data_IF_515466848745
#
_entry.id   IF_515466848745
#
_cell.length_a   1.000
_cell.length_b   1.000
_cell.length_c   1.000
_cell.angle_alpha   90.00
_cell.angle_beta   90.00
_cell.angle_gamma   90.00
#
_symmetry.space_group_name_H-M   'P 1'
#
loop_
_entity.id
_entity.type
_entity.pdbx_description
1 polymer ?
#
# COMPACT_ATOMS: atom_id res chain seq x y z
N UNK A 1 15.58 -40.13 27.66
CA UNK A 1 15.85 -39.67 28.64
C UNK A 1 17.29 -38.73 27.69
N UNK A 2 16.70 -37.64 27.21
CA UNK A 2 16.65 -36.26 27.68
C UNK A 2 17.87 -35.72 26.99
N UNK A 3 17.81 -34.14 26.48
CA UNK A 3 18.18 -33.24 26.20
C UNK A 3 19.56 -33.26 25.01
N UNK A 4 19.20 -32.20 23.72
CA UNK A 4 18.90 -30.85 24.33
C UNK A 4 20.19 -30.18 24.02
N UNK A 5 20.55 -29.95 22.34
CA UNK A 5 21.49 -28.99 22.32
C UNK A 5 22.06 -28.34 21.21
N UNK A 6 20.43 -27.66 20.85
CA UNK A 6 20.24 -26.81 19.52
C UNK A 6 21.31 -25.36 19.51
N UNK A 7 22.27 -25.26 19.29
CA UNK A 7 23.44 -24.04 19.04
C UNK A 7 22.92 -22.91 18.43
N UNK A 8 22.54 -22.10 19.87
CA UNK A 8 22.15 -21.05 19.70
C UNK A 8 22.97 -20.06 18.40
N UNK A 9 22.50 -19.78 17.25
CA UNK A 9 23.14 -19.33 16.11
C UNK A 9 21.97 -18.50 15.69
N UNK A 10 20.95 -17.61 16.29
CA UNK A 10 20.30 -16.22 15.28
C UNK A 10 20.71 -15.55 16.40
N UNK A 11 21.81 -14.51 15.98
CA UNK A 11 22.28 -13.43 16.16
C UNK A 11 21.37 -12.49 14.69
N UNK A 12 20.37 -12.10 15.29
CA UNK A 12 18.98 -11.38 14.49
C UNK A 12 19.84 -10.48 14.60
N UNK A 13 20.25 -10.01 12.96
CA UNK A 13 20.82 -8.37 12.69
C UNK A 13 20.19 -7.46 13.48
N UNK A 14 20.48 -6.62 13.78
CA UNK A 14 20.24 -5.42 14.83
C UNK A 14 18.90 -4.71 13.65
N UNK A 15 18.02 -4.74 13.64
CA UNK A 15 17.13 -3.74 12.97
C UNK A 15 17.72 -2.36 12.31
N UNK A 16 17.48 -1.80 11.56
CA UNK A 16 17.89 -0.54 10.70
C UNK A 16 18.08 0.45 11.46
N UNK A 17 19.17 1.20 11.84
CA UNK A 17 19.71 2.48 12.72
C UNK A 17 18.56 3.43 12.08
N UNK A 18 18.05 4.48 12.91
CA UNK A 18 17.42 5.47 12.10
C UNK A 18 18.52 6.27 12.25
N UNK A 19 18.80 7.26 10.82
CA UNK A 19 19.97 7.96 10.88
C UNK A 19 20.20 8.86 9.60
N UNK A 20 19.76 8.87 8.25
CA UNK A 20 20.15 9.42 7.46
C UNK A 20 19.03 9.07 6.48
N UNK A 21 18.66 10.09 5.73
CA UNK A 21 17.24 10.18 4.70
C UNK A 21 16.74 8.29 4.16
N UNK A 22 16.08 8.55 4.89
CA UNK A 22 15.41 7.04 5.18
C UNK A 22 14.38 6.31 4.08
N UNK A 23 15.00 5.75 2.62
CA UNK A 23 14.17 5.14 2.27
C UNK A 23 13.77 4.20 3.04
N UNK A 24 12.04 4.33 3.12
CA UNK A 24 11.71 2.90 3.07
C UNK A 24 11.95 1.73 3.26
N UNK A 25 12.20 0.55 3.48
CA UNK A 25 12.43 -0.62 4.08
C UNK A 25 11.34 -1.60 3.18
N UNK A 26 11.73 -2.18 2.72
CA UNK A 26 10.46 -2.79 1.83
C UNK A 26 9.31 -3.87 3.01
N UNK A 27 9.33 -3.85 3.77
CA UNK A 27 8.50 -4.62 4.68
C UNK A 27 8.08 -3.14 5.24
N UNK A 28 8.50 -1.86 5.52
CA UNK A 28 8.08 -0.69 5.40
C UNK A 28 6.69 -0.33 4.80
N UNK A 29 7.72 -0.17 3.68
CA UNK A 29 6.55 -0.08 2.28
C UNK A 29 5.24 -0.41 2.06
N UNK A 30 5.35 -2.40 2.21
CA UNK A 30 3.88 -2.57 2.29
C UNK A 30 3.34 -2.60 3.53
N UNK A 31 3.92 -1.91 4.79
CA UNK A 31 2.34 -1.38 5.17
C UNK A 31 2.25 -0.32 4.95
N UNK A 32 2.63 0.45 4.44
CA UNK A 32 2.45 1.78 4.09
C UNK A 32 1.11 2.01 3.17
N UNK A 33 1.41 1.43 2.06
CA UNK A 33 0.34 0.62 0.72
C UNK A 33 -0.78 0.22 1.42
N UNK A 34 -0.80 -0.38 2.48
CA UNK A 34 -1.94 -1.22 3.21
C UNK A 34 -2.85 -0.08 3.99
N UNK A 35 -1.78 0.54 5.06
CA UNK A 35 -3.08 1.40 5.17
C UNK A 35 -3.29 2.58 4.51
N UNK A 36 -2.25 3.04 3.41
CA UNK A 36 -3.31 3.90 2.23
C UNK A 36 -4.67 3.47 1.96
N UNK A 37 -4.29 2.11 1.47
CA UNK A 37 -5.36 1.24 0.83
C UNK A 37 -6.85 1.24 1.84
N UNK A 38 -6.31 1.27 3.12
CA UNK A 38 -7.53 1.28 3.68
C UNK A 38 -8.00 2.17 4.40
N UNK A 39 -7.50 3.33 3.81
CA UNK A 39 -7.86 4.63 4.58
C UNK A 39 -8.83 5.12 3.07
N UNK A 40 -8.42 4.49 1.86
CA UNK A 40 -9.26 4.92 0.52
C UNK A 40 -10.74 4.27 0.83
N UNK A 41 -11.66 5.15 0.99
CA UNK A 41 -13.08 4.37 0.31
C UNK A 41 -13.02 3.80 -0.26
N UNK A 42 -14.28 2.24 -0.24
CA UNK A 42 -14.35 1.19 -0.95
C UNK A 42 -13.75 1.75 -2.91
N UNK A 43 -14.93 2.21 -2.86
CA UNK A 43 -14.81 2.88 -4.59
C UNK A 43 -13.82 3.23 -4.91
N UNK A 44 -12.93 3.98 -4.21
CA UNK A 44 -11.87 4.16 -5.04
C UNK A 44 -10.33 2.99 -5.23
N UNK A 45 -10.85 2.26 -3.62
CA UNK A 45 -10.04 1.26 -4.31
C UNK A 45 -10.52 0.37 -5.36
N UNK A 46 -11.78 0.25 -6.12
CA UNK A 46 -12.58 -0.82 -6.67
C UNK A 46 -12.05 0.00 -8.33
N UNK A 47 -12.19 1.23 -7.91
CA UNK A 47 -11.79 2.10 -9.64
C UNK A 47 -10.33 1.75 -9.55
N UNK A 48 -9.15 1.73 -8.67
CA UNK A 48 -8.31 1.93 -9.14
C UNK A 48 -7.32 0.30 -9.38
N UNK A 49 -8.31 -0.91 -8.46
CA UNK A 49 -7.84 -2.02 -8.74
C UNK A 49 -8.55 -2.58 -10.25
N UNK A 50 -9.34 -2.26 -10.92
CA UNK A 50 -9.94 -1.75 -12.24
C UNK A 50 -9.11 -1.69 -13.24
N UNK A 51 -8.73 -0.38 -12.88
CA UNK A 51 -7.84 0.31 -14.16
C UNK A 51 -6.28 -0.43 -13.96
N UNK A 52 -6.00 -0.83 -12.74
CA UNK A 52 -4.83 -1.38 -12.67
C UNK A 52 -4.67 -2.97 -12.95
N UNK A 53 -5.40 -3.70 -12.35
CA UNK A 53 -5.14 -5.07 -12.24
C UNK A 53 -5.83 -5.50 -13.66
N UNK A 54 -7.09 -4.86 -13.64
CA UNK A 54 -7.88 -5.90 -15.06
C UNK A 54 -7.46 -4.68 -16.45
N UNK A 55 -7.25 -3.46 -16.59
CA UNK A 55 -6.60 -2.74 -17.40
C UNK A 55 -7.45 -1.71 -18.16
N UNK A 56 -8.46 -2.11 -17.56
CA UNK A 56 -9.93 -1.21 -18.18
C UNK A 56 -9.83 0.14 -18.34
N UNK A 57 -10.34 0.74 -19.19
CA UNK A 57 -10.26 2.38 -19.76
C UNK A 57 -11.48 2.96 -18.14
N UNK A 58 -10.82 3.88 -17.83
CA UNK A 58 -12.24 4.77 -16.90
C UNK A 58 -13.33 4.60 -17.50
N UNK A 59 -14.12 4.91 -18.91
CA UNK A 59 -15.60 4.68 -19.23
C UNK A 59 -15.33 3.00 -18.73
N UNK A 60 -14.76 2.09 -18.79
CA UNK A 60 -15.59 0.69 -18.41
C UNK A 60 -15.06 0.32 -16.72
N UNK A 61 -14.26 1.06 -16.15
CA UNK A 61 -14.26 1.58 -14.62
C UNK A 61 -15.98 1.69 -14.44
N UNK A 62 -16.10 2.75 -14.97
CA UNK A 62 -17.71 3.26 -14.85
C UNK A 62 -18.58 2.84 -14.70
N UNK A 63 -18.97 1.94 -16.28
CA UNK A 63 -20.02 0.93 -16.41
C UNK A 63 -20.03 -0.04 -15.38
N UNK A 64 -18.21 -1.11 -15.05
CA UNK A 64 -18.55 -1.69 -14.31
C UNK A 64 -19.34 -1.12 -12.88
N UNK A 65 -18.95 -0.35 -12.17
CA UNK A 65 -19.28 0.31 -11.18
C UNK A 65 -20.29 0.69 -11.09
N UNK A 66 -21.14 1.10 -12.19
CA UNK A 66 -22.17 1.91 -12.16
C UNK A 66 -22.44 3.65 -11.53
N UNK A 67 -21.37 4.05 -12.08
CA UNK A 67 -20.52 5.54 -12.04
C UNK A 67 -20.53 6.33 -13.01
N UNK A 68 -20.37 7.93 -12.96
CA UNK A 68 -20.05 8.57 -13.95
C UNK A 68 -18.25 8.52 -14.12
N UNK A 69 -18.25 8.36 -15.91
CA UNK A 69 -16.65 8.52 -16.02
C UNK A 69 -15.95 9.78 -15.12
N UNK A 70 -16.48 10.85 -14.87
CA UNK A 70 -16.41 11.65 -13.64
C UNK A 70 -16.34 11.57 -12.60
N UNK A 71 -17.03 10.47 -11.63
CA UNK A 71 -17.02 10.37 -10.85
C UNK A 71 -15.55 9.39 -10.44
N UNK A 72 -15.50 8.29 -11.62
CA UNK A 72 -14.15 7.46 -11.63
C UNK A 72 -13.08 8.02 -11.70
N UNK A 73 -12.54 9.52 -12.38
CA UNK A 73 -11.36 10.09 -12.41
C UNK A 73 -11.00 11.04 -11.07
N UNK A 74 -12.00 11.33 -10.61
CA UNK A 74 -12.26 11.62 -8.86
C UNK A 74 -11.86 10.78 -7.87
N UNK A 75 -12.48 9.68 -8.40
CA UNK A 75 -12.05 8.12 -7.37
C UNK A 75 -10.62 8.10 -7.75
N UNK A 76 -9.70 7.70 -8.24
CA UNK A 76 -9.13 7.40 -8.85
C UNK A 76 -7.61 8.73 -8.76
N UNK A 77 -8.12 9.68 -8.90
CA UNK A 77 -7.46 10.94 -8.56
C UNK A 77 -7.13 11.28 -7.02
N UNK A 78 -8.49 11.30 -5.78
CA UNK A 78 -8.26 10.60 -4.49
C UNK A 78 -7.88 9.57 -4.20
N UNK A 79 -7.74 8.35 -4.93
CA UNK A 79 -6.42 7.02 -4.79
C UNK A 79 -5.38 7.58 -4.73
N UNK A 80 -4.85 8.25 -5.82
CA UNK A 80 -3.70 8.73 -5.70
C UNK A 80 -2.94 9.72 -5.03
N UNK A 81 -4.05 10.92 -4.61
CA UNK A 81 -3.40 11.66 -3.48
C UNK A 81 -3.38 10.80 -1.82
N UNK A 82 -3.78 10.22 -1.78
CA UNK A 82 -3.84 9.36 -0.56
C UNK A 82 -3.14 8.48 -0.84
N UNK A 83 -2.31 7.86 -1.80
CA UNK A 83 -1.28 7.03 -1.68
C UNK A 83 0.06 7.78 -1.79
N UNK A 84 0.02 9.35 -2.16
CA UNK A 84 1.10 10.28 -1.96
C UNK A 84 1.18 10.72 -0.45
N UNK A 85 0.07 11.20 -0.14
CA UNK A 85 0.20 11.52 1.21
C UNK A 85 0.80 10.43 2.35
N UNK A 86 0.49 9.52 2.05
CA UNK A 86 0.67 8.24 2.86
C UNK A 86 2.38 7.94 2.64
N UNK A 87 2.60 8.20 1.54
CA UNK A 87 4.21 8.23 0.99
C UNK A 87 4.83 9.46 1.96
N UNK A 88 4.75 10.44 1.75
CA UNK A 88 5.19 11.75 2.11
C UNK A 88 4.89 12.43 3.47
N UNK A 89 4.41 11.53 4.60
CA UNK A 89 4.17 11.18 5.89
C UNK A 89 4.85 10.19 6.16
N UNK A 90 6.13 9.83 6.16
CA UNK A 90 6.98 9.25 7.34
C UNK A 90 7.51 9.61 8.61
N UNK A 91 6.17 10.12 9.85
CA UNK A 91 6.90 10.10 10.40
C UNK A 91 5.47 11.29 11.30
N UNK A 92 4.42 10.91 11.72
CA UNK A 92 4.45 11.47 13.27
C UNK A 92 4.80 10.46 14.30
#
# INVERSE_FOLDING_TARGET
>A
MTRAAIHSADAFPPGPTPGDGSSPSILALDLLLKRALVELPPECRLAFMLSRFDGLAHPQVAARMGISVKRVEKHISHALLAFRAAVREPGG
#
